data_IF_463286389480
#
_entry.id   IF_463286389480
#
_cell.length_a   1.000
_cell.length_b   1.000
_cell.length_c   1.000
_cell.angle_alpha   90.00
_cell.angle_beta   90.00
_cell.angle_gamma   90.00
#
_symmetry.space_group_name_H-M   'P 1'
#
loop_
_entity.id
_entity.type
_entity.pdbx_description
1 polymer ?
#
# COMPACT_ATOMS: atom_id res chain seq x y z
N UNK A 1 -8.22 -10.05 13.46
CA UNK A 1 -7.80 -9.07 14.52
C UNK A 1 -8.91 -9.05 15.69
N UNK A 2 -8.44 -8.41 16.91
CA UNK A 2 -9.56 -8.85 17.52
C UNK A 2 -10.74 -7.07 17.67
N UNK A 3 -11.69 -7.54 17.99
CA UNK A 3 -13.40 -6.84 17.63
C UNK A 3 -13.25 -5.66 18.46
N UNK A 4 -12.39 -4.85 19.35
CA UNK A 4 -12.04 -3.73 20.11
C UNK A 4 -12.62 -2.11 19.84
N UNK A 5 -11.70 -2.31 18.25
CA UNK A 5 -12.22 -0.67 17.97
C UNK A 5 -13.97 -0.39 17.59
N UNK A 6 -13.91 0.74 18.29
CA UNK A 6 -15.42 1.32 17.97
C UNK A 6 -15.77 1.25 19.49
N UNK A 7 -15.60 0.14 20.41
CA UNK A 7 -16.67 -0.35 21.86
C UNK A 7 -16.10 1.27 22.51
N UNK A 8 -16.82 1.32 23.93
CA UNK A 8 -16.91 2.11 25.07
C UNK A 8 -15.37 0.98 25.72
N UNK A 9 -14.75 2.37 26.41
CA UNK A 9 -13.89 1.52 27.11
C UNK A 9 -14.69 1.22 28.67
N UNK A 10 -13.82 0.14 29.24
CA UNK A 10 -14.70 0.47 30.22
C UNK A 10 -14.23 1.29 31.52
N UNK A 11 -13.24 1.58 31.63
CA UNK A 11 -13.07 2.80 32.29
C UNK A 11 -13.13 3.84 32.45
N UNK A 12 -13.71 4.98 31.38
CA UNK A 12 -13.92 5.56 31.30
C UNK A 12 -15.20 5.84 30.31
N UNK A 13 -16.12 5.25 29.64
CA UNK A 13 -16.96 5.13 28.83
C UNK A 13 -16.40 5.84 26.64
N UNK A 14 -15.36 6.15 26.63
CA UNK A 14 -15.22 6.95 25.20
C UNK A 14 -14.74 5.58 24.39
N UNK A 15 -15.09 5.90 23.50
CA UNK A 15 -14.82 4.45 22.35
C UNK A 15 -13.16 4.81 22.04
N UNK A 16 -13.20 3.07 21.99
CA UNK A 16 -11.61 2.97 21.26
C UNK A 16 -11.13 3.29 20.32
N UNK A 17 -10.15 3.84 19.64
CA UNK A 17 -10.27 4.32 18.66
C UNK A 17 -8.71 3.54 17.91
N UNK A 18 -8.40 3.82 17.00
CA UNK A 18 -7.15 3.17 15.89
C UNK A 18 -6.33 3.62 16.59
N UNK A 19 -5.86 4.72 17.47
CA UNK A 19 -4.96 5.70 17.66
C UNK A 19 -4.44 5.06 19.26
N UNK A 20 -5.27 4.87 19.81
CA UNK A 20 -5.72 4.01 21.28
C UNK A 20 -4.27 2.75 21.38
N UNK A 21 -3.40 3.39 22.50
CA UNK A 21 -3.15 1.39 23.19
C UNK A 21 -3.90 0.82 24.11
N UNK A 22 -5.13 -0.24 23.55
CA UNK A 22 -5.80 -0.62 23.88
C UNK A 22 -5.14 -2.15 24.94
N UNK A 23 -5.38 -1.95 26.15
CA UNK A 23 -5.23 -3.25 26.94
C UNK A 23 -6.75 -3.81 27.02
N UNK A 24 -6.26 -5.47 27.18
CA UNK A 24 -8.11 -6.22 27.32
C UNK A 24 -7.86 -6.72 28.48
N UNK A 25 -8.26 -6.88 29.63
CA UNK A 25 -7.96 -7.98 31.02
C UNK A 25 -7.77 -9.35 30.09
N UNK A 26 -7.19 -10.17 30.87
CA UNK A 26 -7.13 -11.30 30.51
C UNK A 26 -7.55 -12.54 31.01
N UNK A 27 -8.62 -11.93 32.21
CA UNK A 27 -9.35 -12.88 32.84
C UNK A 27 -10.81 -12.85 32.68
N UNK A 28 -11.01 -11.37 32.23
CA UNK A 28 -12.88 -10.91 31.44
C UNK A 28 -12.85 -10.87 29.77
N UNK A 29 -11.90 -10.58 29.55
CA UNK A 29 -11.74 -10.21 28.03
C UNK A 29 -11.90 -8.54 27.99
N UNK A 30 -12.43 -8.03 29.22
CA UNK A 30 -13.30 -6.60 28.61
C UNK A 30 -11.75 -5.20 27.93
N UNK A 31 -12.17 -4.52 27.55
CA UNK A 31 -11.12 -3.89 26.26
C UNK A 31 -11.11 -2.13 27.04
N UNK A 32 -9.95 -1.49 27.57
CA UNK A 32 -9.68 -0.12 28.00
C UNK A 32 -8.52 0.13 27.32
N UNK A 33 -8.55 1.50 27.85
CA UNK A 33 -7.27 2.36 27.40
C UNK A 33 -6.38 1.78 28.05
N UNK A 34 -5.10 1.80 27.64
CA UNK A 34 -3.50 1.95 28.97
C UNK A 34 -3.69 2.75 29.96
N UNK A 35 -4.29 4.12 29.79
CA UNK A 35 -3.53 4.71 30.93
C UNK A 35 -5.49 4.34 31.68
N UNK A 36 -5.92 4.10 30.85
CA UNK A 36 -7.80 3.81 32.04
C UNK A 36 -7.27 2.74 33.24
N UNK A 37 -6.68 1.81 32.55
CA UNK A 37 -6.29 0.39 32.96
C UNK A 37 -4.88 0.74 34.36
N UNK A 38 -4.37 1.15 33.62
CA UNK A 38 -2.90 1.50 34.53
C UNK A 38 -4.00 2.63 35.88
N UNK A 39 -4.30 2.92 35.36
CA UNK A 39 -4.81 4.26 36.88
C UNK A 39 -6.07 3.49 37.83
N UNK A 40 -6.66 2.62 36.92
CA UNK A 40 -7.42 1.56 38.27
C UNK A 40 -6.54 0.64 38.69
N UNK A 41 -5.24 0.34 38.03
CA UNK A 41 -4.45 -0.48 38.62
C UNK A 41 -5.26 -2.17 38.73
N UNK A 42 -6.19 -2.32 38.14
CA UNK A 42 -7.22 -3.66 37.55
C UNK A 42 -8.20 -3.32 37.25
N UNK A 43 -8.76 -4.71 36.64
CA UNK A 43 -10.17 -4.62 36.14
C UNK A 43 -10.79 -3.97 36.67
N UNK A 44 -11.82 -3.41 36.22
CA UNK A 44 -13.44 -2.98 36.92
C UNK A 44 -14.06 -4.28 37.44
N UNK A 45 -14.22 -5.05 36.63
CA UNK A 45 -14.98 -6.69 36.95
C UNK A 45 -14.06 -7.33 37.76
N UNK A 46 -13.11 -6.46 38.42
CA UNK A 46 -12.23 -8.38 38.96
C UNK A 46 -13.00 -8.82 40.21
N UNK A 47 -13.80 -8.25 40.82
CA UNK A 47 -14.74 -8.84 41.93
C UNK A 47 -15.79 -9.61 41.34
N UNK A 48 -16.18 -9.18 39.72
CA UNK A 48 -17.05 -10.50 38.68
C UNK A 48 -16.52 -11.81 38.00
N UNK A 49 -14.78 -11.69 38.21
CA UNK A 49 -14.08 -12.90 37.48
C UNK A 49 -14.07 -13.84 38.44
N UNK A 50 -14.20 -13.95 39.64
CA UNK A 50 -14.38 -15.03 40.68
C UNK A 50 -16.08 -15.68 39.60
N UNK A 51 -16.94 -15.33 39.53
CA UNK A 51 -18.15 -15.26 39.02
C UNK A 51 -18.47 -15.76 37.56
N UNK A 52 -17.22 -15.75 36.70
CA UNK A 52 -16.85 -16.64 35.65
C UNK A 52 -17.23 -15.31 34.43
N UNK A 53 -17.16 -13.63 35.50
CA UNK A 53 -17.86 -12.78 34.24
C UNK A 53 -16.66 -12.99 32.61
N UNK A 54 -17.57 -12.92 31.80
CA UNK A 54 -17.01 -12.83 30.41
C UNK A 54 -17.61 -11.71 29.93
N UNK A 55 -16.89 -10.62 29.18
CA UNK A 55 -16.92 -8.94 28.45
C UNK A 55 -17.89 -9.52 27.08
N UNK A 56 -18.90 -8.83 26.93
CA UNK A 56 -19.79 -9.11 25.66
C UNK A 56 -19.43 -7.90 25.25
N UNK A 57 -19.45 -7.97 23.79
CA UNK A 57 -19.43 -7.19 22.80
C UNK A 57 -20.86 -6.26 22.70
N UNK A 58 -21.14 -5.30 23.08
CA UNK A 58 -22.54 -4.49 23.57
C UNK A 58 -23.18 -4.08 22.23
N UNK A 59 -22.72 -3.96 21.15
CA UNK A 59 -23.59 -3.77 19.90
C UNK A 59 -24.53 -4.94 19.16
N UNK A 60 -25.06 -4.99 18.84
CA UNK A 60 -25.52 -6.19 17.53
C UNK A 60 -24.63 -6.06 16.06
N UNK A 61 -25.02 -7.05 15.28
CA UNK A 61 -24.63 -7.20 13.78
C UNK A 61 -25.26 -6.63 12.90
N UNK A 62 -26.69 -6.10 13.16
CA UNK A 62 -27.41 -5.35 12.84
C UNK A 62 -27.04 -3.84 12.25
N UNK A 63 -26.46 -3.14 13.80
CA UNK A 63 -26.07 -2.01 14.52
C UNK A 63 -24.49 -1.55 13.52
N UNK A 64 -24.05 -2.52 13.25
CA UNK A 64 -22.97 -2.19 12.77
C UNK A 64 -22.34 -1.89 10.91
N UNK A 65 -21.87 -1.29 10.85
CA UNK A 65 -21.42 -1.34 9.57
C UNK A 65 -20.06 -1.22 9.32
N UNK A 66 -19.24 -1.57 8.21
CA UNK A 66 -17.89 -1.47 7.69
C UNK A 66 -17.55 -0.09 7.70
N UNK A 67 -16.24 0.82 8.34
CA UNK A 67 -16.01 2.12 7.85
C UNK A 67 -15.21 2.04 6.70
N UNK A 68 -15.54 2.71 5.03
CA UNK A 68 -14.82 2.59 3.64
C UNK A 68 -13.62 3.17 4.33
N UNK A 69 -13.29 3.74 5.23
CA UNK A 69 -12.16 4.46 5.26
C UNK A 69 -10.98 3.71 6.02
N UNK A 70 -11.38 3.40 7.57
CA UNK A 70 -10.78 2.61 8.37
C UNK A 70 -10.59 1.47 8.41
N UNK A 71 -11.32 0.37 7.19
CA UNK A 71 -12.15 -0.85 7.12
C UNK A 71 -12.68 -1.73 8.62
N UNK A 72 -12.68 -0.83 9.61
CA UNK A 72 -13.20 -1.42 10.74
C UNK A 72 -14.75 -1.00 11.17
N UNK A 73 -15.32 -2.00 12.22
CA UNK A 73 -16.81 -1.95 12.53
C UNK A 73 -16.92 -0.83 13.42
N UNK A 74 -17.93 0.09 13.11
CA UNK A 74 -18.85 1.29 13.40
C UNK A 74 -20.11 0.78 13.61
N UNK A 75 -20.83 1.90 14.42
CA UNK A 75 -22.25 2.13 14.06
C UNK A 75 -22.58 2.79 12.83
N UNK A 76 -24.04 2.05 12.65
CA UNK A 76 -24.76 2.59 11.53
C UNK A 76 -25.19 4.13 11.74
N UNK A 77 -25.55 3.74 12.90
CA UNK A 77 -26.49 5.42 13.24
C UNK A 77 -25.24 6.78 13.66
N UNK A 78 -24.57 6.30 13.18
CA UNK A 78 -23.34 7.29 13.48
C UNK A 78 -23.10 8.00 12.62
N UNK A 79 -22.86 9.54 12.67
CA UNK A 79 -22.73 10.28 11.05
C UNK A 79 -21.20 9.73 10.73
N UNK A 80 -20.39 9.90 12.14
CA UNK A 80 -19.43 9.59 11.92
C UNK A 80 -18.47 8.41 12.27
N UNK A 81 -17.71 8.34 11.72
CA UNK A 81 -16.44 6.37 12.46
C UNK A 81 -15.96 7.14 13.74
N UNK A 82 -16.45 5.85 15.10
CA UNK A 82 -15.94 5.91 15.96
C UNK A 82 -14.64 5.77 16.15
N UNK A 83 -14.06 4.93 15.14
CA UNK A 83 -12.58 4.24 15.26
C UNK A 83 -11.57 5.40 14.27
N UNK A 84 -12.15 5.98 13.56
CA UNK A 84 -11.16 6.89 12.84
C UNK A 84 -11.87 8.12 12.23
N UNK A 85 -12.65 8.80 13.08
CA UNK A 85 -13.61 9.91 12.72
C UNK A 85 -14.37 10.23 11.25
N UNK A 86 -14.15 9.33 10.26
CA UNK A 86 -14.25 9.42 8.84
C UNK A 86 -16.24 9.69 8.82
N UNK A 87 -16.64 10.41 8.29
CA UNK A 87 -17.71 10.09 7.77
C UNK A 87 -18.27 9.59 7.46
N UNK A 88 -19.40 8.76 7.72
CA UNK A 88 -20.06 7.31 7.13
C UNK A 88 -21.09 7.78 6.16
N UNK A 89 -21.52 7.24 5.16
CA UNK A 89 -22.65 7.17 4.31
C UNK A 89 -23.85 6.90 4.50
N UNK A 90 -24.45 7.90 3.68
CA UNK A 90 -25.83 8.05 4.55
C UNK A 90 -26.41 6.42 4.13
N UNK A 91 -27.55 6.29 5.65
CA UNK A 91 -27.98 5.04 5.89
C UNK A 91 -29.28 4.53 4.19
N UNK A 92 -28.78 3.69 3.54
CA UNK A 92 -29.01 3.01 1.96
C UNK A 92 -28.06 3.06 0.94
N UNK A 93 -27.10 3.88 0.87
CA UNK A 93 -26.18 3.61 0.55
C UNK A 93 -25.90 1.87 -0.06
N UNK A 94 -25.55 1.41 -0.38
CA UNK A 94 -25.11 -0.24 -0.47
C UNK A 94 -24.14 -0.25 0.26
N UNK A 95 -24.38 -0.84 1.27
CA UNK A 95 -23.32 -1.99 1.96
C UNK A 95 -22.20 -2.10 0.74
N UNK A 96 -20.92 -2.31 0.61
CA UNK A 96 -20.04 -3.32 0.10
C UNK A 96 -20.36 -4.62 0.42
N UNK A 97 -20.88 -5.17 -0.80
CA UNK A 97 -21.17 -6.50 -0.49
C UNK A 97 -20.19 -7.45 0.06
N UNK A 98 -20.14 -8.23 1.00
CA UNK A 98 -19.43 -9.55 1.46
C UNK A 98 -19.44 -10.18 -0.05
N UNK A 99 -18.11 -10.49 -0.12
CA UNK A 99 -17.38 -10.87 -1.12
C UNK A 99 -17.51 -12.04 -1.74
N UNK A 100 -19.29 -12.30 -2.16
CA UNK A 100 -19.84 -13.45 -2.59
C UNK A 100 -20.71 -12.89 -2.90
N UNK A 101 -21.23 -12.16 -4.27
CA UNK A 101 -21.62 -13.10 -5.23
C UNK A 101 -21.72 -12.15 -6.85
N UNK A 102 -21.93 -12.51 -7.86
CA UNK A 102 -21.76 -12.20 -9.32
C UNK A 102 -21.94 -10.73 -9.76
N UNK A 103 -21.26 -10.39 -10.94
CA UNK A 103 -20.82 -9.11 -10.91
C UNK A 103 -22.15 -8.52 -12.13
N UNK A 104 -23.04 -8.12 -11.76
CA UNK A 104 -24.60 -7.36 -11.98
C UNK A 104 -24.46 -5.68 -11.88
N UNK A 105 -24.20 -4.94 -12.33
CA UNK A 105 -24.52 -3.60 -12.62
C UNK A 105 -24.90 -2.65 -11.35
N UNK A 106 -23.52 -2.14 -10.45
CA UNK A 106 -23.89 -1.73 -9.91
C UNK A 106 -21.95 -1.28 -9.35
N UNK A 107 -21.48 -0.83 -10.44
CA UNK A 107 -19.99 -0.25 -10.73
C UNK A 107 -19.70 1.40 -9.66
N UNK A 108 -19.86 1.41 -9.07
CA UNK A 108 -19.18 2.85 -8.86
C UNK A 108 -18.51 3.26 -10.03
N UNK A 109 -19.21 4.87 -10.77
CA UNK A 109 -18.70 4.88 -12.10
C UNK A 109 -17.87 5.90 -12.04
N UNK A 110 -16.09 5.10 -12.13
CA UNK A 110 -14.77 5.81 -11.91
C UNK A 110 -14.62 6.71 -13.05
N UNK A 111 -15.47 6.73 -14.24
CA UNK A 111 -15.50 7.52 -15.33
C UNK A 111 -16.11 9.31 -14.92
N UNK A 112 -17.04 9.16 -14.56
CA UNK A 112 -18.21 10.01 -13.96
C UNK A 112 -17.25 10.86 -12.79
N UNK A 113 -16.42 10.40 -11.69
CA UNK A 113 -15.95 10.40 -10.16
C UNK A 113 -14.51 11.62 -11.13
N UNK A 114 -13.70 10.51 -12.09
CA UNK A 114 -12.91 11.57 -12.57
C UNK A 114 -13.50 12.77 -13.82
N UNK A 115 -14.33 12.70 -14.63
CA UNK A 115 -14.83 13.70 -15.31
C UNK A 115 -15.15 14.63 -14.64
N UNK A 116 -16.25 14.35 -13.44
CA UNK A 116 -16.31 15.67 -11.98
C UNK A 116 -15.25 16.77 -11.83
N UNK A 117 -14.10 15.59 -11.58
CA UNK A 117 -13.11 16.31 -10.99
C UNK A 117 -11.81 17.25 -11.97
N UNK A 118 -12.11 16.63 -13.71
CA UNK A 118 -11.57 17.54 -14.73
C UNK A 118 -12.62 18.73 -15.16
N UNK A 119 -14.16 18.29 -14.91
CA UNK A 119 -14.77 20.01 -14.84
C UNK A 119 -15.09 20.57 -14.23
N UNK A 120 -14.81 20.28 -12.88
CA UNK A 120 -15.02 21.30 -11.91
C UNK A 120 -13.78 21.62 -11.05
N UNK A 121 -12.79 21.47 -11.31
CA UNK A 121 -11.76 22.62 -10.78
C UNK A 121 -11.46 22.66 -9.00
N UNK A 122 -12.45 22.62 -8.36
CA UNK A 122 -13.12 21.80 -6.80
C UNK A 122 -14.11 21.82 -6.89
N UNK A 123 -14.15 20.94 -5.89
CA UNK A 123 -16.05 20.87 -5.34
C UNK A 123 -16.17 21.64 -3.95
N UNK A 124 -17.12 22.15 -3.79
CA UNK A 124 -17.22 23.62 -2.70
C UNK A 124 -16.56 22.42 -1.10
N UNK A 125 -16.57 21.50 -1.03
CA UNK A 125 -15.79 20.67 0.45
C UNK A 125 -15.11 19.47 -0.79
N UNK A 126 -14.12 19.43 0.09
CA UNK A 126 -13.07 18.03 -0.97
C UNK A 126 -13.16 17.22 -0.05
N UNK A 127 -14.22 16.37 -0.14
CA UNK A 127 -14.24 14.90 0.54
C UNK A 127 -13.04 14.32 0.67
N UNK A 128 -12.11 14.07 -0.04
CA UNK A 128 -10.45 13.94 0.61
C UNK A 128 -9.92 14.72 1.84
N UNK A 129 -9.93 15.62 1.83
CA UNK A 129 -9.61 16.89 2.66
C UNK A 129 -10.22 16.42 4.46
N UNK A 130 -11.57 16.40 3.78
CA UNK A 130 -12.62 16.06 5.26
C UNK A 130 -12.26 14.71 5.60
N UNK A 131 -12.05 13.45 4.88
CA UNK A 131 -11.58 12.29 5.05
C UNK A 131 -10.35 12.45 6.09
N UNK A 132 -9.20 13.15 5.27
CA UNK A 132 -8.04 13.40 6.10
C UNK A 132 -8.15 13.97 7.44
N UNK A 133 -8.80 15.08 7.31
CA UNK A 133 -8.72 15.89 8.24
C UNK A 133 -10.08 15.18 9.69
N UNK A 134 -10.32 13.91 9.52
CA UNK A 134 -11.60 13.14 10.34
C UNK A 134 -10.15 12.35 10.96
N UNK A 135 -10.25 11.75 9.86
CA UNK A 135 -8.86 10.89 10.51
C UNK A 135 -7.56 10.92 11.15
N UNK A 136 -7.27 12.08 10.96
CA UNK A 136 -5.87 13.10 11.36
C UNK A 136 -6.22 14.06 12.34
N UNK A 137 -7.42 14.52 12.58
CA UNK A 137 -7.53 15.91 13.09
C UNK A 137 -7.00 17.21 12.50
N UNK A 138 -7.60 18.61 12.22
CA UNK A 138 -7.35 19.53 11.54
C UNK A 138 -6.09 19.75 11.62
N UNK A 139 -5.21 19.42 12.58
CA UNK A 139 -3.97 19.90 12.40
C UNK A 139 -2.80 18.52 12.23
N UNK A 140 -2.86 17.88 12.49
CA UNK A 140 -2.21 16.34 12.53
C UNK A 140 -2.03 16.31 10.56
N UNK A 141 -0.36 15.90 10.48
CA UNK A 141 0.02 15.99 9.05
C UNK A 141 0.62 14.11 9.13
N UNK A 142 0.11 13.94 8.00
CA UNK A 142 0.77 12.34 7.86
C UNK A 142 2.15 12.15 7.36
N UNK A 143 3.05 11.86 8.23
CA UNK A 143 4.37 11.53 8.43
C UNK A 143 5.05 13.15 8.47
N UNK A 144 4.24 14.14 8.79
CA UNK A 144 4.42 15.34 9.26
C UNK A 144 4.42 16.02 8.11
N UNK A 145 3.74 15.61 7.20
CA UNK A 145 3.14 16.94 5.78
C UNK A 145 1.77 16.56 5.36
N UNK A 146 1.71 18.26 5.41
CA UNK A 146 -0.20 18.26 5.04
C UNK A 146 -0.44 17.72 4.38
N UNK A 147 -1.53 17.12 3.99
CA UNK A 147 -2.29 16.91 3.05
C UNK A 147 -1.95 17.42 2.12
N UNK A 148 -2.25 19.12 1.58
CA UNK A 148 -2.00 19.42 0.30
C UNK A 148 -0.77 19.23 -0.03
N UNK A 149 0.27 19.37 0.20
CA UNK A 149 1.52 19.07 0.01
C UNK A 149 1.70 17.66 -0.46
N UNK A 150 1.14 16.41 0.22
CA UNK A 150 1.25 15.47 -0.75
C UNK A 150 0.26 15.22 -2.17
N UNK A 151 -1.15 16.21 -1.84
CA UNK A 151 -2.02 16.00 -3.13
C UNK A 151 -1.05 16.43 -4.38
N UNK A 152 -0.32 17.89 -3.73
CA UNK A 152 0.40 18.36 -4.95
C UNK A 152 1.28 17.66 -5.84
N UNK A 153 1.80 16.85 -4.70
CA UNK A 153 2.98 15.72 -5.27
C UNK A 153 2.51 14.83 -6.11
N UNK A 154 1.42 14.34 -5.25
CA UNK A 154 0.82 12.62 -6.23
C UNK A 154 0.44 12.61 -7.29
N UNK A 155 -0.51 14.07 -7.25
CA UNK A 155 -1.11 14.89 -8.27
C UNK A 155 -3.07 13.79 -8.36
N UNK A 156 -3.10 13.81 -9.86
CA UNK A 156 -4.60 13.53 -9.97
C UNK A 156 -4.99 11.92 -9.14
N UNK A 157 -3.89 11.13 -8.70
CA UNK A 157 -4.28 9.72 -8.23
C UNK A 157 -4.45 10.06 -6.35
N UNK A 158 -4.45 11.03 -6.10
CA UNK A 158 -3.68 11.35 -4.93
C UNK A 158 -5.16 10.78 -3.76
N UNK A 159 -6.09 10.68 -4.07
CA UNK A 159 -7.46 10.48 -3.49
C UNK A 159 -7.24 9.30 -3.10
N UNK A 160 -6.69 8.24 -4.03
CA UNK A 160 -6.86 6.65 -3.47
C UNK A 160 -5.15 6.07 -2.78
N UNK A 161 -4.52 6.86 -3.08
CA UNK A 161 -2.73 7.09 -2.58
C UNK A 161 -2.80 7.70 -0.88
N UNK A 162 -3.97 8.40 -0.86
CA UNK A 162 -4.01 8.86 0.45
C UNK A 162 -4.74 8.26 1.82
N UNK A 163 -5.84 7.45 1.08
CA UNK A 163 -6.47 6.51 1.61
C UNK A 163 -5.70 5.39 1.89
N UNK A 164 -5.20 5.12 1.25
CA UNK A 164 -4.66 4.18 1.54
C UNK A 164 -3.08 4.40 2.56
N UNK A 165 -2.56 5.28 2.36
CA UNK A 165 -1.47 5.63 3.84
C UNK A 165 -2.30 6.04 4.29
N UNK A 166 -3.43 6.56 4.99
CA UNK A 166 -4.03 6.89 5.99
C UNK A 166 -4.34 4.87 6.43
N UNK A 167 -4.92 4.67 6.03
CA UNK A 167 -4.79 3.05 6.80
C UNK A 167 -3.33 2.67 6.84
N UNK A 168 -2.57 2.72 6.27
CA UNK A 168 -1.01 2.53 6.37
C UNK A 168 -0.43 2.97 7.60
N UNK A 169 -1.07 4.56 7.85
CA UNK A 169 -0.44 4.47 9.58
C UNK A 169 -1.10 4.59 10.46
N UNK A 170 -2.85 4.46 9.97
CA UNK A 170 -3.26 4.02 11.35
C UNK A 170 -2.98 2.33 12.29
N UNK A 171 -3.22 1.56 10.80
CA UNK A 171 -2.55 0.16 10.80
C UNK A 171 -1.72 0.04 11.46
N UNK A 172 -0.69 1.12 11.50
CA UNK A 172 1.17 1.08 12.00
C UNK A 172 1.40 -0.57 10.87
N UNK A 173 0.70 -0.50 9.77
CA UNK A 173 1.36 -1.31 8.74
C UNK A 173 2.08 -1.14 7.36
N UNK A 174 2.74 -1.57 7.36
CA UNK A 174 3.86 -1.48 5.81
C UNK A 174 3.35 -2.13 4.95
N UNK A 175 2.04 -3.04 4.94
CA UNK A 175 1.89 -4.01 3.84
C UNK A 175 0.49 -3.52 2.82
N UNK A 176 0.85 -3.40 1.66
CA UNK A 176 -0.36 -2.60 0.82
C UNK A 176 -0.24 -3.10 -0.65
N UNK A 177 -0.83 -3.96 -0.90
CA UNK A 177 -0.97 -5.12 -1.89
C UNK A 177 -1.23 -4.12 -3.46
N UNK A 178 -0.13 -3.43 -4.50
CA UNK A 178 0.03 -3.13 -5.27
C UNK A 178 0.13 -3.45 -6.44
N UNK A 179 -1.05 -3.89 -7.56
CA UNK A 179 -1.38 -4.62 -8.19
C UNK A 179 -0.44 -4.30 -9.58
N UNK A 180 0.09 -2.60 -9.93
CA UNK A 180 0.69 -2.19 -10.79
C UNK A 180 2.18 -2.75 -10.35
N UNK A 181 2.42 -2.73 -8.79
CA UNK A 181 3.91 -3.20 -8.20
C UNK A 181 3.88 -3.90 -8.48
N UNK A 182 2.74 -5.47 -8.66
CA UNK A 182 3.20 -6.74 -8.92
C UNK A 182 3.85 -7.35 -10.66
N UNK A 183 2.37 -6.23 -11.39
CA UNK A 183 2.75 -6.80 -12.57
C UNK A 183 4.06 -6.20 -13.70
N UNK A 184 4.22 -4.64 -13.03
CA UNK A 184 4.74 -4.28 -14.33
C UNK A 184 6.11 -3.68 -13.39
N UNK A 185 6.94 -4.41 -12.92
CA UNK A 185 8.34 -4.41 -12.56
C UNK A 185 8.93 -3.88 -11.69
N UNK A 186 10.46 -2.97 -12.18
CA UNK A 186 10.95 -1.92 -11.58
C UNK A 186 9.94 -0.68 -12.28
N UNK A 187 9.59 -0.66 -13.44
CA UNK A 187 8.74 0.57 -13.75
C UNK A 187 7.84 0.85 -12.94
N UNK A 188 7.44 0.70 -12.77
CA UNK A 188 6.20 1.06 -11.64
C UNK A 188 7.08 2.09 -10.43
N UNK A 189 7.88 1.95 -10.55
CA UNK A 189 8.87 2.86 -9.49
C UNK A 189 9.32 3.91 -9.90
N UNK A 190 10.09 3.64 -11.47
CA UNK A 190 10.24 4.42 -12.71
C UNK A 190 8.98 5.81 -12.90
N UNK A 191 7.59 4.73 -13.36
CA UNK A 191 6.65 5.68 -13.57
C UNK A 191 6.19 6.68 -12.60
N UNK A 192 6.50 6.46 -11.45
CA UNK A 192 6.12 7.80 -10.11
C UNK A 192 7.76 8.25 -9.63
N UNK A 193 8.87 8.00 -10.78
CA UNK A 193 9.71 8.63 -9.69
C UNK A 193 10.72 8.47 -8.91
N UNK A 194 9.74 7.46 -8.28
CA UNK A 194 10.57 6.41 -7.03
C UNK A 194 12.35 6.31 -7.37
N UNK A 195 12.92 7.31 -7.64
CA UNK A 195 14.54 6.15 -8.05
C UNK A 195 15.10 5.68 -7.24
N UNK A 196 15.00 5.59 -5.64
CA UNK A 196 16.13 4.88 -5.13
C UNK A 196 15.67 3.00 -5.07
N UNK A 197 13.87 2.92 -4.86
CA UNK A 197 14.02 1.10 -5.31
C UNK A 197 13.53 1.26 -6.08
N UNK A 198 13.23 1.85 -7.50
CA UNK A 198 13.36 1.56 -9.04
C UNK A 198 15.03 1.21 -9.46
N UNK A 199 15.39 1.71 -8.82
CA UNK A 199 16.89 0.95 -9.75
C UNK A 199 17.74 -0.20 -8.60
N UNK A 200 17.09 -0.36 -7.44
CA UNK A 200 17.34 -1.09 -6.14
C UNK A 200 16.71 -2.49 -7.19
N UNK A 201 15.32 -2.12 -7.08
CA UNK A 201 14.53 -3.79 -8.07
C UNK A 201 15.39 -4.17 -9.80
N UNK A 202 15.60 -3.05 -10.04
CA UNK A 202 16.15 -2.88 -11.60
C UNK A 202 17.39 -3.90 -11.56
N UNK A 203 18.16 -3.36 -10.55
CA UNK A 203 19.83 -4.29 -10.13
C UNK A 203 19.33 -5.10 -9.81
N UNK A 204 18.23 -5.54 -8.93
CA UNK A 204 18.07 -7.24 -8.42
C UNK A 204 17.51 -8.03 -9.17
N UNK A 205 16.58 -7.93 -10.04
CA UNK A 205 16.34 -8.29 -11.05
C UNK A 205 17.39 -8.55 -12.00
N UNK A 206 18.19 -7.75 -12.56
CA UNK A 206 19.20 -8.11 -14.00
C UNK A 206 20.52 -9.16 -13.02
N UNK A 207 20.70 -9.03 -11.89
CA UNK A 207 21.78 -9.94 -10.91
C UNK A 207 20.59 -11.26 -11.40
N UNK A 208 19.55 -11.50 -10.70
CA UNK A 208 19.13 -12.24 -10.64
C UNK A 208 19.13 -13.32 -12.32
N UNK A 209 18.78 -12.78 -13.38
CA UNK A 209 18.95 -13.10 -14.44
C UNK A 209 20.34 -13.37 -15.14
N UNK A 210 21.09 -13.02 -14.60
CA UNK A 210 22.20 -13.64 -15.06
C UNK A 210 22.50 -15.36 -15.28
N UNK A 211 21.71 -16.14 -14.10
CA UNK A 211 22.25 -17.52 -14.13
C UNK A 211 21.70 -18.23 -15.38
N UNK A 212 20.37 -17.40 -15.75
CA UNK A 212 19.34 -17.65 -17.20
C UNK A 212 20.12 -17.33 -18.17
N UNK A 213 20.86 -15.96 -18.26
CA UNK A 213 21.72 -15.45 -19.52
C UNK A 213 22.92 -16.99 -19.61
N UNK A 214 23.84 -17.23 -18.29
CA UNK A 214 24.65 -18.14 -18.73
C UNK A 214 24.02 -19.66 -19.20
N UNK A 215 23.28 -19.72 -18.48
CA UNK A 215 22.45 -21.18 -19.14
C UNK A 215 22.48 -21.20 -20.51
N UNK A 216 21.74 -20.16 -21.09
CA UNK A 216 21.16 -19.80 -22.77
C UNK A 216 22.72 -19.64 -23.25
N UNK A 217 23.47 -19.41 -22.82
CA UNK A 217 24.64 -19.37 -23.31
C UNK A 217 25.62 -20.96 -23.44
N UNK A 218 25.58 -21.43 -22.61
CA UNK A 218 25.71 -22.85 -23.17
C UNK A 218 25.09 -23.79 -24.22
N UNK A 219 23.74 -23.66 -23.94
CA UNK A 219 22.71 -24.40 -24.57
C UNK A 219 22.56 -23.99 -26.30
N UNK A 220 23.29 -22.93 -26.32
CA UNK A 220 23.53 -22.28 -27.70
C UNK A 220 24.84 -22.28 -27.98
N UNK A 221 25.76 -23.25 -27.12
CA UNK A 221 27.15 -23.15 -27.68
C UNK A 221 28.23 -22.42 -27.67
N UNK A 222 27.87 -21.09 -26.68
CA UNK A 222 28.92 -20.01 -26.76
C UNK A 222 30.23 -20.34 -26.39
N UNK A 223 31.17 -19.67 -27.18
CA UNK A 223 32.71 -19.66 -26.59
C UNK A 223 32.78 -18.93 -25.69
N UNK A 224 31.67 -18.32 -24.99
CA UNK A 224 32.46 -18.00 -24.10
C UNK A 224 31.33 -18.00 -22.44
N UNK A 225 30.75 -19.15 -22.78
CA UNK A 225 29.95 -20.29 -21.78
C UNK A 225 30.79 -20.33 -20.88
N UNK A 226 30.53 -20.59 -19.61
CA UNK A 226 31.28 -21.19 -18.41
C UNK A 226 30.95 -22.30 -18.41
N UNK A 227 32.01 -23.20 -17.78
CA UNK A 227 32.85 -24.55 -17.57
C UNK A 227 32.24 -24.91 -16.51
N UNK A 228 31.26 -24.67 -16.30
CA UNK A 228 30.19 -25.34 -15.27
C UNK A 228 29.04 -26.70 -15.62
N UNK A 229 29.05 -27.62 -14.95
CA UNK A 229 28.07 -28.52 -14.87
C UNK A 229 26.89 -27.95 -15.50
N UNK A 230 26.23 -28.92 -16.16
CA UNK A 230 24.80 -28.42 -16.55
C UNK A 230 23.46 -28.68 -15.42
N UNK A 231 24.12 -29.93 -14.28
CA UNK A 231 22.71 -29.58 -13.52
C UNK A 231 23.25 -28.66 -12.17
N UNK A 232 24.21 -28.40 -12.83
CA UNK A 232 24.18 -27.26 -11.25
C UNK A 232 24.35 -25.77 -11.91
N UNK A 233 24.03 -25.86 -13.15
CA UNK A 233 23.76 -24.37 -13.69
C UNK A 233 22.36 -24.33 -13.84
N UNK A 234 21.46 -25.88 -14.24
CA UNK A 234 19.77 -25.46 -13.98
C UNK A 234 19.53 -25.17 -12.58
N UNK A 235 19.96 -25.87 -11.34
CA UNK A 235 19.45 -26.05 -10.28
C UNK A 235 19.81 -24.34 -9.74
N UNK A 236 20.74 -23.64 -10.35
CA UNK A 236 21.36 -22.58 -10.01
C UNK A 236 20.25 -21.32 -10.75
N UNK A 237 19.87 -21.65 -11.85
CA UNK A 237 18.71 -20.94 -12.16
C UNK A 237 17.93 -20.81 -12.09
N UNK A 238 16.85 -22.16 -11.59
CA UNK A 238 15.74 -22.52 -10.83
C UNK A 238 15.94 -21.88 -9.49
N UNK A 239 16.62 -21.41 -8.49
CA UNK A 239 16.96 -20.60 -7.66
C UNK A 239 16.80 -19.64 -7.76
N UNK A 240 17.12 -18.54 -9.05
CA UNK A 240 17.24 -17.39 -8.96
C UNK A 240 16.02 -17.02 -9.59
N UNK A 241 15.28 -17.77 -10.42
CA UNK A 241 13.96 -17.79 -10.54
C UNK A 241 12.70 -17.82 -9.63
N UNK A 242 13.00 -18.48 -8.85
CA UNK A 242 12.13 -18.37 -7.38
C UNK A 242 12.43 -17.68 -6.29
N UNK A 243 13.86 -17.14 -6.29
CA UNK A 243 14.27 -15.36 -5.92
C UNK A 243 13.46 -14.48 -6.61
N UNK A 244 13.70 -14.46 -8.04
CA UNK A 244 12.85 -13.33 -8.93
C UNK A 244 11.35 -13.56 -8.13
N UNK A 245 10.20 -14.53 -8.17
CA UNK A 245 9.35 -14.68 -8.14
C UNK A 245 9.08 -13.98 -6.38
N UNK A 246 9.52 -14.06 -5.85
CA UNK A 246 9.70 -13.77 -3.98
C UNK A 246 9.72 -12.39 -4.39
N UNK A 247 11.00 -11.96 -5.36
CA UNK A 247 11.00 -10.40 -5.17
C UNK A 247 9.92 -9.65 -5.85
N UNK A 248 8.91 -10.53 -7.18
CA UNK A 248 8.05 -9.68 -7.43
C UNK A 248 6.45 -9.96 -6.20
N UNK A 249 6.87 -10.70 -5.66
CA UNK A 249 5.62 -10.69 -4.15
C UNK A 249 6.22 -9.46 -2.98
N UNK A 250 6.95 -9.74 -2.77
CA UNK A 250 7.58 -8.55 -1.88
C UNK A 250 7.16 -6.85 -2.37
N UNK A 251 7.73 -6.79 -3.78
CA UNK A 251 7.89 -5.70 -4.44
C UNK A 251 6.01 -5.30 -4.77
N UNK A 252 5.10 -6.38 -4.75
CA UNK A 252 4.14 -6.32 -4.78
C UNK A 252 3.34 -5.58 -3.44
N UNK A 253 3.54 -6.73 -2.40
CA UNK A 253 3.33 -6.19 -0.86
C UNK A 253 3.43 -5.06 -0.35
N UNK A 254 4.66 -4.46 -0.64
CA UNK A 254 5.40 -3.67 -0.14
C UNK A 254 5.76 -2.24 -0.98
N UNK A 255 5.42 -2.27 -2.17
CA UNK A 255 5.47 -1.08 -3.39
C UNK A 255 4.74 -0.01 -3.46
N UNK A 256 3.67 -0.05 -2.65
CA UNK A 256 3.35 1.41 -1.83
C UNK A 256 3.93 2.01 -1.07
N UNK A 257 4.47 0.87 0.17
CA UNK A 257 4.97 1.67 1.09
C UNK A 257 6.44 2.33 0.72
N UNK A 258 6.94 1.50 -0.10
CA UNK A 258 7.89 2.00 -0.80
C UNK A 258 7.95 3.37 -1.49
N UNK A 259 7.21 3.60 -2.08
CA UNK A 259 6.82 4.92 -2.78
C UNK A 259 6.52 5.88 -1.94
N UNK A 260 5.41 5.78 -0.49
CA UNK A 260 5.19 6.41 -0.02
C UNK A 260 6.77 7.36 1.06
N UNK A 261 7.58 6.26 1.57
CA UNK A 261 8.90 6.46 1.91
C UNK A 261 9.75 7.39 1.24
N UNK A 262 10.24 7.20 -0.18
CA UNK A 262 10.66 7.64 -0.81
C UNK A 262 10.01 8.90 -1.81
N UNK A 263 8.75 9.52 -1.48
CA UNK A 263 7.77 10.37 -1.73
C UNK A 263 8.32 11.59 -0.57
N UNK A 264 7.78 10.67 0.92
CA UNK A 264 7.98 11.52 2.06
C UNK A 264 8.87 12.29 2.15
N UNK A 265 10.49 11.42 2.14
CA UNK A 265 11.79 11.98 1.75
C UNK A 265 11.98 13.38 0.97
N UNK A 266 11.29 13.21 -0.15
CA UNK A 266 11.82 14.26 -0.94
C UNK A 266 10.49 15.48 -1.01
N UNK A 267 9.67 15.29 -0.37
CA UNK A 267 8.57 15.97 0.01
C UNK A 267 9.51 16.79 1.42
N UNK A 268 9.38 16.42 2.43
CA UNK A 268 9.90 17.02 3.45
C UNK A 268 11.64 17.97 2.86
N UNK A 269 12.50 17.41 1.87
CA UNK A 269 13.48 17.75 1.34
C UNK A 269 13.01 19.24 0.69
N UNK A 270 12.09 18.99 -0.36
CA UNK A 270 11.14 20.25 -1.38
C UNK A 270 10.83 21.35 0.17
N UNK A 271 10.50 21.62 1.08
CA UNK A 271 9.24 22.02 1.95
C UNK A 271 10.57 22.79 2.70
N UNK A 272 12.00 22.22 2.90
CA UNK A 272 12.99 22.37 3.81
C UNK A 272 13.96 23.52 2.49
N UNK A 273 14.00 23.38 1.53
CA UNK A 273 14.37 24.46 0.38
C UNK A 273 13.10 25.06 -0.02
N UNK A 274 11.74 25.16 0.16
CA UNK A 274 10.85 26.26 -0.85
C UNK A 274 10.07 26.35 0.82
N UNK A 275 10.69 27.35 1.18
CA UNK A 275 9.53 27.69 2.43
C UNK A 275 7.90 28.55 1.92
N UNK A 276 8.08 29.43 0.89
CA UNK A 276 7.22 29.52 0.56
C UNK A 276 5.88 28.49 -0.15
N UNK A 277 4.85 29.17 -0.40
CA UNK A 277 3.60 28.21 0.02
C UNK A 277 3.27 27.72 -1.59
N UNK A 278 3.72 29.11 -2.35
CA UNK A 278 3.72 28.69 -3.76
C UNK A 278 3.94 28.31 -4.82
N UNK A 279 5.33 28.47 -4.35
CA UNK A 279 6.70 28.34 -5.40
C UNK A 279 6.68 26.62 -4.65
N UNK A 280 6.08 26.03 -3.32
CA UNK A 280 6.81 24.92 -3.18
C UNK A 280 5.20 23.84 -3.98
N UNK A 281 4.46 24.83 -3.94
CA UNK A 281 2.94 23.85 -4.79
C UNK A 281 3.76 23.49 -6.46
N UNK A 282 4.07 24.75 -6.82
CA UNK A 282 4.55 24.32 -8.47
C UNK A 282 5.67 23.36 -8.42
N UNK A 283 6.48 23.51 -7.76
CA UNK A 283 8.02 22.26 -7.07
C UNK A 283 7.38 21.10 -7.37
N UNK A 284 6.44 21.10 -6.05
CA UNK A 284 6.16 19.65 -5.59
C UNK A 284 5.17 19.06 -7.38
N UNK A 285 4.52 19.72 -7.62
CA UNK A 285 3.98 19.37 -8.58
C UNK A 285 4.43 18.82 -9.92
N UNK A 286 6.29 19.51 -10.21
CA UNK A 286 6.94 19.17 -11.15
C UNK A 286 7.86 18.09 -11.03
N UNK A 287 8.58 17.87 -9.41
CA UNK A 287 9.00 16.49 -9.36
C UNK A 287 8.25 15.13 -9.25
N UNK A 288 6.84 16.01 -8.85
CA UNK A 288 5.86 14.28 -8.30
C UNK A 288 5.92 13.90 -9.50
N UNK A 289 4.19 13.62 -9.19
CA UNK A 289 3.59 13.09 -10.73
C UNK A 289 4.17 11.54 -11.16
N UNK A 290 3.51 11.49 -12.51
CA UNK A 290 4.27 10.00 -13.29
C UNK A 290 5.02 10.66 -14.47
N UNK A 291 5.83 9.50 -14.82
CA UNK A 291 6.90 9.75 -15.90
C UNK A 291 6.65 9.06 -17.20
N UNK A 292 6.18 8.79 -17.83
CA UNK A 292 6.32 7.88 -19.09
C UNK A 292 7.34 8.47 -19.88
N UNK A 293 8.48 9.52 -19.92
CA UNK A 293 9.82 9.15 -20.28
C UNK A 293 10.30 8.80 -19.58
N UNK A 294 10.83 8.03 -18.10
CA UNK A 294 11.05 7.62 -17.24
C UNK A 294 10.60 5.91 -17.59
N UNK A 295 9.71 5.30 -18.13
CA UNK A 295 9.73 3.98 -18.28
C UNK A 295 10.05 4.00 -19.55
N UNK A 296 9.48 4.75 -20.79
CA UNK A 296 10.41 4.41 -22.03
C UNK A 296 12.06 4.65 -21.77
N UNK A 297 12.37 5.40 -21.32
CA UNK A 297 13.99 4.97 -21.24
C UNK A 297 14.68 4.08 -20.42
N UNK A 298 13.97 3.62 -19.12
CA UNK A 298 14.11 2.16 -18.48
C UNK A 298 13.82 0.98 -19.60
N UNK A 299 13.30 0.77 -20.09
CA UNK A 299 12.82 -0.30 -21.71
C UNK A 299 14.16 -0.04 -22.61
N UNK A 300 14.26 1.52 -23.03
CA UNK A 300 15.45 1.29 -23.84
C UNK A 300 16.60 0.62 -23.33
N UNK A 301 16.78 1.48 -22.26
CA UNK A 301 18.23 0.86 -21.43
C UNK A 301 17.79 -1.05 -21.73
N UNK A 302 17.04 -1.06 -21.18
CA UNK A 302 16.49 -3.03 -21.09
C UNK A 302 16.95 -3.61 -22.52
N UNK A 303 16.46 -2.85 -23.27
CA UNK A 303 16.21 -3.15 -25.21
C UNK A 303 18.09 -3.37 -25.35
N UNK A 304 18.41 -2.64 -25.22
CA UNK A 304 20.28 -2.63 -25.41
C UNK A 304 21.34 -3.49 -24.04
N UNK A 305 20.75 -3.23 -23.52
CA UNK A 305 21.17 -4.85 -22.50
C UNK A 305 20.94 -6.15 -22.67
N UNK A 306 19.57 -5.94 -23.04
CA UNK A 306 19.37 -7.51 -23.97
C UNK A 306 19.96 -7.73 -24.85
N UNK A 307 20.13 -6.83 -25.84
CA UNK A 307 20.77 -6.96 -27.70
C UNK A 307 22.30 -7.16 -27.10
N UNK A 308 23.10 -6.74 -25.97
CA UNK A 308 23.88 -6.97 -25.59
C UNK A 308 24.48 -8.32 -25.04
N UNK A 309 23.46 -8.77 -24.48
CA UNK A 309 23.16 -10.02 -23.93
C UNK A 309 23.32 -11.15 -25.04
N UNK A 310 22.53 -10.96 -26.04
CA UNK A 310 22.19 -11.85 -27.32
C UNK A 310 23.28 -11.58 -28.06
N UNK A 311 23.92 -10.97 -28.44
CA UNK A 311 25.77 -11.48 -28.78
C UNK A 311 26.72 -12.20 -28.21
N UNK A 312 26.45 -12.64 -26.72
CA UNK A 312 26.62 -13.39 -26.27
C UNK A 312 26.37 -14.71 -26.54
N UNK A 313 25.60 -14.84 -27.27
CA UNK A 313 24.80 -16.54 -27.42
C UNK A 313 25.69 -16.79 -28.65
N UNK A 314 25.59 -18.48 -28.34
CA UNK A 314 25.86 -18.88 -29.37
C UNK A 314 25.74 -19.67 -30.73
N UNK A 315 26.28 -19.82 -31.58
CA UNK A 315 26.27 -19.78 -32.96
C UNK A 315 24.74 -20.76 -33.48
N UNK A 316 24.46 -21.97 -32.29
CA UNK A 316 22.94 -23.07 -32.28
C UNK A 316 22.51 -22.85 -31.83
N UNK A 317 21.76 -21.56 -32.03
CA UNK A 317 20.46 -20.30 -31.77
C UNK A 317 19.26 -21.26 -32.32
N UNK A 318 19.26 -22.66 -33.01
CA UNK A 318 18.19 -23.24 -33.31
C UNK A 318 17.61 -24.17 -32.25
N UNK A 319 18.74 -24.36 -31.23
CA UNK A 319 18.79 -25.48 -30.16
C UNK A 319 17.60 -24.61 -29.01
N UNK A 320 17.52 -23.24 -29.27
CA UNK A 320 16.41 -22.44 -28.60
C UNK A 320 14.76 -22.64 -28.76
N UNK A 321 14.62 -23.02 -30.11
CA UNK A 321 14.15 -23.21 -30.65
C UNK A 321 12.80 -25.09 -30.06
N UNK A 322 14.24 -26.15 -30.26
CA UNK A 322 13.92 -27.11 -30.09
C UNK A 322 13.45 -27.22 -28.49
N UNK A 323 13.86 -26.09 -27.91
CA UNK A 323 13.61 -26.28 -25.93
C UNK A 323 12.20 -25.58 -25.85
N UNK A 324 11.58 -24.76 -27.21
CA UNK A 324 10.45 -24.08 -26.84
C UNK A 324 9.27 -25.03 -27.46
N UNK A 325 9.88 -26.10 -28.50
CA UNK A 325 8.44 -27.16 -29.29
C UNK A 325 9.03 -28.13 -29.26
N UNK A 326 10.10 -28.96 -28.22
CA UNK A 326 10.16 -30.35 -28.45
C UNK A 326 9.60 -30.60 -26.62
#
# INVERSE_FOLDING_TARGET
MPKYYGCPCEGCGKPLTLRDDIVVCPDCGAPYHRDCYEKLGRCIHSAAHAAGYEWKFPYQESELCTCPACGERTLRSEEHCRCCGAVLPPEGAEEPADRSEDPGEGSFDYSSFYRQFQETGTPPADPMKQAYEAAFGKEEAMDGIPCADWASYIGPASPSYMNTYCRMQLAHSKVSMSFSALLFGPFYFFYRKAWKPAFGFLAAELLLAVPTLLQLMQITGSTMAPALSDSTMVVLARICSALSFLLMVVRGMYGKWLYRKSAAEKIKRIRAEFPDAAQRKAVLAAQGGVSIAAVFGCFLLLMVVGSAATLLLGPNVDALINLVYG
#
